data_IF_604642545364
#
_entry.id   IF_604642545364
#
_cell.length_a   1.000
_cell.length_b   1.000
_cell.length_c   1.000
_cell.angle_alpha   90.00
_cell.angle_beta   90.00
_cell.angle_gamma   90.00
#
_symmetry.space_group_name_H-M   'P 1'
#
loop_
_entity.id
_entity.type
_entity.pdbx_description
1 polymer ?
#
# COMPACT_ATOMS: atom_id res chain seq x y z
N UNK A 1 25.04 31.56 14.42
CA UNK A 1 25.07 30.72 15.74
C UNK A 1 26.19 30.50 16.04
N UNK A 2 27.41 29.91 15.13
CA UNK A 2 28.71 29.54 15.05
C UNK A 2 29.74 30.40 15.60
N UNK A 3 29.55 31.48 14.30
CA UNK A 3 30.37 32.90 15.04
C UNK A 3 30.28 33.40 16.37
N UNK A 4 29.15 33.36 17.01
CA UNK A 4 28.43 33.64 18.34
C UNK A 4 29.59 32.81 19.33
N UNK A 5 30.42 31.78 19.20
CA UNK A 5 30.87 30.81 19.71
C UNK A 5 32.40 31.02 19.40
N UNK A 6 32.98 32.11 19.02
CA UNK A 6 34.40 32.50 18.49
C UNK A 6 34.71 32.07 17.51
N UNK A 7 33.91 31.24 16.20
CA UNK A 7 34.57 30.71 15.16
C UNK A 7 34.73 31.95 13.89
N UNK A 8 35.62 31.76 12.96
CA UNK A 8 35.87 32.65 12.34
C UNK A 8 35.45 32.12 10.68
N UNK A 9 34.71 32.82 10.08
CA UNK A 9 34.53 32.52 8.63
C UNK A 9 35.71 32.56 7.77
N UNK A 10 36.37 31.00 6.82
CA UNK A 10 37.38 31.41 6.32
C UNK A 10 37.23 31.78 5.02
N UNK A 11 35.52 30.87 4.33
CA UNK A 11 35.30 31.29 2.74
C UNK A 11 33.79 30.97 3.42
N UNK A 12 32.58 31.33 2.43
CA UNK A 12 31.80 31.15 2.05
C UNK A 12 31.05 30.07 0.61
N UNK A 13 30.57 29.31 0.73
CA UNK A 13 29.95 28.56 -0.17
C UNK A 13 31.32 27.81 -0.90
N UNK A 14 32.06 27.06 -0.34
CA UNK A 14 33.07 26.34 -0.66
C UNK A 14 32.41 25.27 -1.55
N UNK A 15 31.62 24.93 -1.09
CA UNK A 15 30.63 23.66 -1.77
C UNK A 15 28.80 24.03 -1.55
N UNK A 16 28.11 24.58 -2.39
CA UNK A 16 26.94 25.42 -2.27
C UNK A 16 25.89 23.98 -1.90
N UNK A 17 26.02 22.64 -2.50
CA UNK A 17 25.19 21.92 -2.31
C UNK A 17 25.94 20.70 -1.44
N UNK A 18 26.82 21.08 -0.70
CA UNK A 18 26.77 19.85 0.54
C UNK A 18 26.36 20.62 2.16
N UNK A 19 25.80 19.59 2.58
CA UNK A 19 25.15 19.78 3.75
C UNK A 19 26.30 18.74 4.88
N UNK A 20 27.10 19.53 5.58
CA UNK A 20 28.24 19.12 6.37
C UNK A 20 27.14 18.18 7.48
N UNK A 21 27.32 17.07 7.46
CA UNK A 21 26.95 16.02 8.79
C UNK A 21 28.07 16.09 10.36
N UNK A 22 27.63 16.33 11.33
CA UNK A 22 28.17 15.81 12.35
C UNK A 22 27.76 14.76 13.30
N UNK A 23 28.48 13.74 13.24
CA UNK A 23 28.38 12.39 13.73
C UNK A 23 28.64 12.72 15.55
N UNK A 24 27.66 12.75 16.72
CA UNK A 24 27.93 12.65 17.85
C UNK A 24 28.28 11.27 18.57
N UNK A 25 29.50 10.59 18.68
CA UNK A 25 29.74 9.56 19.17
C UNK A 25 30.31 9.46 20.76
N UNK A 26 29.51 8.47 21.08
CA UNK A 26 29.54 7.92 22.52
C UNK A 26 29.36 6.79 22.55
N UNK A 27 29.57 5.88 24.04
CA UNK A 27 29.50 4.53 24.34
C UNK A 27 27.88 4.24 24.64
N UNK A 28 26.95 5.31 24.95
CA UNK A 28 25.99 5.17 25.08
C UNK A 28 24.97 5.39 23.77
N UNK A 29 23.94 4.16 23.53
CA UNK A 29 23.02 4.41 22.75
C UNK A 29 22.24 5.85 22.83
N UNK A 30 21.96 6.45 21.66
CA UNK A 30 20.52 7.44 21.88
C UNK A 30 19.41 6.69 21.82
N UNK A 31 18.55 7.69 23.04
CA UNK A 31 16.91 7.30 23.17
C UNK A 31 16.11 6.82 21.98
N UNK A 32 15.19 6.43 21.53
CA UNK A 32 14.68 6.21 20.11
C UNK A 32 13.99 7.61 20.34
N UNK A 33 13.72 8.31 18.74
CA UNK A 33 13.21 9.51 18.46
C UNK A 33 12.06 9.19 17.47
N UNK A 34 11.42 7.97 17.33
CA UNK A 34 10.71 6.67 15.97
C UNK A 34 10.65 7.83 14.36
N UNK A 35 11.93 8.48 14.46
CA UNK A 35 12.34 8.55 13.27
C UNK A 35 14.22 8.40 13.38
N UNK A 36 14.70 7.04 13.21
CA UNK A 36 15.97 6.54 13.97
C UNK A 36 16.15 6.06 12.61
N UNK A 37 17.39 5.81 12.22
CA UNK A 37 18.40 4.67 12.03
C UNK A 37 19.44 4.12 12.52
N UNK A 38 19.45 2.47 12.37
CA UNK A 38 20.41 2.23 13.17
C UNK A 38 21.43 1.11 11.77
N UNK A 39 22.86 1.42 12.67
CA UNK A 39 23.89 1.04 11.67
C UNK A 39 24.68 -0.41 12.55
N UNK A 40 24.68 -1.23 11.93
CA UNK A 40 25.36 -2.40 11.92
C UNK A 40 26.54 -2.97 10.66
N UNK A 41 27.05 -3.39 11.12
CA UNK A 41 28.37 -3.97 10.21
C UNK A 41 28.51 -5.57 11.10
N UNK A 42 28.80 -6.11 9.86
CA UNK A 42 28.91 -7.65 10.03
C UNK A 42 30.50 -8.00 10.32
N UNK A 43 30.81 -9.14 10.88
CA UNK A 43 32.25 -9.80 10.80
C UNK A 43 32.47 -10.15 9.26
N UNK A 44 33.66 -10.47 8.97
CA UNK A 44 33.83 -10.96 7.74
C UNK A 44 33.40 -12.45 7.54
N UNK A 45 32.41 -12.45 6.47
CA UNK A 45 31.35 -13.61 6.43
C UNK A 45 32.22 -14.86 5.35
N UNK A 46 31.85 -16.10 5.42
CA UNK A 46 32.10 -17.21 4.72
C UNK A 46 31.13 -16.98 3.63
N UNK A 47 31.99 -16.96 2.25
CA UNK A 47 31.40 -17.48 0.97
C UNK A 47 30.17 -18.47 1.22
N UNK A 48 28.94 -17.28 0.58
CA UNK A 48 27.75 -18.82 0.71
C UNK A 48 27.15 -18.01 -0.05
N UNK A 49 26.34 -18.61 -1.72
CA UNK A 49 25.75 -18.50 -2.44
C UNK A 49 24.37 -17.41 -1.83
N UNK A 50 24.02 -16.17 -2.39
CA UNK A 50 22.92 -15.69 -2.20
C UNK A 50 22.22 -14.86 -0.51
N UNK A 51 24.25 -14.89 0.29
CA UNK A 51 23.84 -14.26 1.46
C UNK A 51 23.31 -12.78 1.53
N UNK A 52 24.12 -12.46 1.21
CA UNK A 52 23.45 -10.72 0.71
C UNK A 52 22.32 -10.30 0.49
N UNK A 53 21.87 -11.07 -0.52
CA UNK A 53 20.26 -11.12 -0.76
C UNK A 53 19.16 -11.60 0.05
N UNK A 54 19.79 -12.68 0.92
CA UNK A 54 19.04 -13.27 1.99
C UNK A 54 19.04 -12.31 3.30
N UNK A 55 20.23 -11.46 3.26
CA UNK A 55 20.05 -10.29 4.10
C UNK A 55 19.70 -9.14 3.63
N UNK A 56 19.55 -8.65 2.48
CA UNK A 56 18.70 -7.93 2.28
C UNK A 56 17.34 -7.79 2.07
N UNK A 57 16.92 -9.31 1.66
CA UNK A 57 15.55 -9.54 1.68
C UNK A 57 14.84 -9.96 3.23
N UNK A 58 15.63 -10.16 4.41
CA UNK A 58 15.20 -9.96 5.27
C UNK A 58 14.08 -8.37 6.04
N UNK A 59 15.06 -7.24 5.42
CA UNK A 59 14.81 -6.09 5.71
C UNK A 59 13.65 -5.64 4.77
N UNK A 60 13.88 -5.91 3.51
CA UNK A 60 12.72 -5.84 2.76
C UNK A 60 11.37 -6.45 3.15
N UNK A 61 11.43 -8.22 3.56
CA UNK A 61 10.44 -8.38 3.42
C UNK A 61 9.31 -7.84 5.04
N UNK A 62 10.20 -7.55 5.82
CA UNK A 62 9.79 -6.66 7.00
C UNK A 62 9.27 -5.19 6.43
N UNK A 63 9.30 -4.61 5.62
CA UNK A 63 9.16 -3.09 5.38
C UNK A 63 10.33 -2.01 6.05
N UNK A 64 11.32 -2.50 6.46
CA UNK A 64 12.74 -2.01 6.50
C UNK A 64 13.28 -1.41 5.42
N UNK A 65 13.35 -0.29 4.99
CA UNK A 65 14.07 0.66 4.37
C UNK A 65 15.79 0.87 4.52
N UNK A 66 16.67 0.27 3.71
CA UNK A 66 18.21 0.67 3.80
C UNK A 66 18.57 1.67 3.27
N UNK A 67 19.34 2.57 3.95
CA UNK A 67 19.36 4.28 3.78
C UNK A 67 21.23 4.02 3.06
N UNK A 68 22.09 3.13 3.67
CA UNK A 68 23.27 3.19 3.07
C UNK A 68 23.59 1.67 3.11
N UNK A 69 24.58 1.44 2.09
CA UNK A 69 25.24 -0.26 2.47
C UNK A 69 26.70 -0.32 1.87
N UNK A 70 27.53 -0.65 2.43
CA UNK A 70 28.72 -0.62 1.60
C UNK A 70 29.16 -2.44 1.99
N UNK A 71 29.49 -3.27 0.86
CA UNK A 71 29.95 -3.73 0.78
C UNK A 71 31.41 -4.23 0.31
N UNK A 72 32.55 -4.94 1.20
CA UNK A 72 34.13 -4.44 1.16
C UNK A 72 34.57 -5.77 1.58
N UNK A 73 35.76 -6.05 1.19
CA UNK A 73 36.82 -7.35 1.31
C UNK A 73 37.28 -7.04 2.74
N UNK A 74 37.40 -7.41 3.36
CA UNK A 74 38.54 -7.50 4.60
C UNK A 74 39.96 -7.67 4.11
N UNK A 75 40.78 -6.51 4.74
CA UNK A 75 41.95 -6.68 4.18
C UNK A 75 43.17 -7.92 4.48
N UNK A 76 42.44 -8.34 5.59
CA UNK A 76 43.06 -9.98 6.50
C UNK A 76 42.41 -10.84 5.75
N UNK A 77 41.54 -11.14 5.67
CA UNK A 77 40.64 -12.24 5.68
C UNK A 77 40.26 -12.32 4.20
N UNK A 78 40.10 -11.45 3.56
CA UNK A 78 39.41 -11.40 1.89
C UNK A 78 38.50 -11.91 1.58
N UNK A 79 37.54 -11.75 3.12
CA UNK A 79 36.27 -12.37 3.61
C UNK A 79 35.42 -11.11 3.14
N UNK A 80 34.12 -11.35 2.91
CA UNK A 80 33.13 -9.88 2.54
C UNK A 80 32.80 -9.57 4.28
N UNK A 81 32.52 -8.45 3.95
CA UNK A 81 31.84 -7.39 4.98
C UNK A 81 30.89 -6.67 4.87
N UNK A 82 29.79 -6.59 5.26
CA UNK A 82 28.46 -5.86 4.92
C UNK A 82 28.37 -4.76 6.28
N UNK A 83 28.80 -3.30 5.59
CA UNK A 83 27.86 -2.69 6.37
C UNK A 83 26.53 -1.87 5.96
N UNK A 84 25.79 -1.88 7.06
CA UNK A 84 24.28 -1.56 6.80
C UNK A 84 23.84 -0.40 7.69
N UNK A 85 23.43 0.57 7.00
CA UNK A 85 22.30 1.64 7.94
C UNK A 85 20.73 1.40 7.65
N UNK A 86 20.00 1.37 8.55
CA UNK A 86 18.73 0.64 7.91
C UNK A 86 17.57 1.70 8.80
N UNK A 87 16.55 1.86 8.11
CA UNK A 87 15.24 2.82 8.75
C UNK A 87 14.94 2.31 10.20
N UNK A 88 14.92 2.88 11.66
CA UNK A 88 14.23 2.10 12.89
C UNK A 88 15.31 1.86 14.06
N UNK A 89 14.97 2.40 15.25
CA UNK A 89 15.80 2.41 16.29
C UNK A 89 16.02 0.76 16.38
N UNK A 90 17.22 0.18 17.16
CA UNK A 90 17.22 -0.93 17.72
C UNK A 90 16.07 -1.67 18.86
N UNK A 91 15.88 -0.29 19.66
CA UNK A 91 15.11 -0.69 20.48
C UNK A 91 13.56 -0.71 19.85
N UNK A 92 13.51 -0.79 18.92
CA UNK A 92 12.43 -0.86 17.97
C UNK A 92 11.88 -2.73 17.82
N UNK A 93 11.38 -3.53 18.06
CA UNK A 93 10.92 -4.91 18.16
C UNK A 93 11.03 -5.48 16.44
N UNK A 94 10.47 -4.95 15.93
CA UNK A 94 10.56 -5.03 14.29
C UNK A 94 12.44 -4.98 13.70
N UNK A 95 13.16 -4.24 14.31
CA UNK A 95 14.12 -4.13 14.01
C UNK A 95 15.07 -4.73 14.93
N UNK A 96 15.38 -5.31 15.96
CA UNK A 96 15.74 -5.88 17.01
C UNK A 96 15.73 -7.59 16.25
N UNK A 97 14.44 -7.85 16.00
CA UNK A 97 14.08 -9.10 15.06
C UNK A 97 14.54 -8.92 13.76
N UNK A 98 14.46 -8.74 12.85
CA UNK A 98 15.21 -8.06 11.71
C UNK A 98 16.60 -8.67 12.13
N UNK A 99 17.32 -7.75 12.60
CA UNK A 99 18.99 -8.25 13.54
C UNK A 99 18.92 -9.46 13.66
N UNK A 100 18.11 -9.73 14.72
CA UNK A 100 18.62 -11.40 15.11
C UNK A 100 18.23 -12.01 14.17
N UNK A 101 17.14 -12.04 13.23
CA UNK A 101 16.95 -13.14 12.17
C UNK A 101 18.12 -12.91 11.14
N UNK A 102 18.54 -12.12 11.21
CA UNK A 102 19.69 -12.12 9.88
C UNK A 102 20.98 -12.73 10.42
N UNK A 103 21.36 -12.93 11.67
CA UNK A 103 22.31 -13.21 12.41
C UNK A 103 22.27 -14.91 12.75
N UNK A 104 20.68 -14.89 12.83
CA UNK A 104 20.90 -16.57 13.55
C UNK A 104 20.52 -17.25 12.83
N UNK A 105 19.58 -16.97 11.39
CA UNK A 105 18.89 -17.68 10.38
C UNK A 105 19.87 -17.69 9.30
N UNK A 106 20.34 -16.47 8.99
CA UNK A 106 21.07 -16.27 7.48
C UNK A 106 22.20 -16.49 7.47
N UNK A 107 23.03 -15.46 8.71
CA UNK A 107 24.77 -15.52 9.02
C UNK A 107 24.57 -17.14 9.40
N UNK A 108 24.21 -17.75 10.36
CA UNK A 108 23.98 -18.84 11.32
C UNK A 108 25.49 -18.67 12.37
N UNK A 109 25.83 -17.41 12.21
CA UNK A 109 26.98 -17.29 13.03
C UNK A 109 26.78 -16.44 14.36
N UNK A 110 26.81 -16.75 15.63
CA UNK A 110 26.43 -16.52 16.71
C UNK A 110 27.87 -14.86 16.50
N UNK A 111 27.17 -13.61 17.27
CA UNK A 111 27.83 -12.63 16.92
C UNK A 111 28.87 -11.83 15.94
N UNK A 112 28.29 -12.39 14.65
CA UNK A 112 28.51 -11.79 13.49
C UNK A 112 27.64 -10.49 12.99
N UNK A 113 26.99 -10.16 13.61
CA UNK A 113 26.50 -8.70 13.79
C UNK A 113 26.66 -7.98 14.84
N UNK A 114 27.83 -6.94 14.60
CA UNK A 114 28.63 -5.78 15.23
C UNK A 114 27.57 -4.47 15.27
N UNK A 115 26.73 -4.04 16.15
CA UNK A 115 25.98 -2.69 16.08
C UNK A 115 27.25 -1.55 16.54
N UNK A 116 26.54 -0.81 15.78
CA UNK A 116 27.74 0.07 15.95
C UNK A 116 26.68 1.46 15.92
N UNK A 117 25.47 1.53 15.84
CA UNK A 117 24.42 2.31 16.45
C UNK A 117 22.97 2.61 16.10
N UNK A 118 22.32 3.21 16.71
CA UNK A 118 21.38 3.87 16.51
C UNK A 118 21.14 5.50 16.94
N UNK A 119 20.99 6.23 16.08
CA UNK A 119 20.66 7.58 16.10
C UNK A 119 19.56 8.04 15.50
N UNK A 120 18.53 9.47 15.44
CA UNK A 120 18.48 10.49 14.87
C UNK A 120 18.00 10.61 13.30
N UNK A 121 17.58 9.86 12.44
CA UNK A 121 18.23 10.17 11.35
C UNK A 121 17.53 11.54 10.63
N UNK A 122 18.30 12.37 9.71
CA UNK A 122 18.62 12.86 8.84
C UNK A 122 17.96 13.07 7.86
N UNK A 123 16.64 13.79 7.47
CA UNK A 123 16.73 13.22 6.06
C UNK A 123 17.17 14.35 5.20
N UNK A 124 17.69 14.17 4.20
CA UNK A 124 18.47 14.99 2.86
C UNK A 124 17.91 15.84 1.89
N UNK A 125 16.43 15.19 1.92
CA UNK A 125 15.33 15.68 1.11
C UNK A 125 14.58 16.84 1.89
N UNK A 126 14.63 18.02 1.21
CA UNK A 126 13.44 19.44 1.30
C UNK A 126 11.98 18.59 1.65
N UNK A 127 11.84 18.68 2.91
CA UNK A 127 10.09 18.29 3.49
C UNK A 127 9.78 20.10 3.07
N UNK A 128 8.39 19.77 2.29
CA UNK A 128 7.84 20.62 2.56
C UNK A 128 6.56 21.23 3.47
N UNK A 129 5.99 19.55 3.66
CA UNK A 129 5.29 18.83 4.78
C UNK A 129 5.98 19.13 5.89
N UNK A 130 5.09 20.06 6.83
CA UNK A 130 5.66 19.21 8.57
C UNK A 130 4.56 18.40 8.83
N UNK A 131 3.24 18.58 8.71
CA UNK A 131 1.67 18.19 9.50
C UNK A 131 0.95 17.50 8.77
N UNK A 132 0.18 16.36 8.57
CA UNK A 132 -0.68 16.03 7.93
C UNK A 132 -1.86 15.94 9.32
N UNK A 133 -3.25 16.35 8.74
CA UNK A 133 -4.28 16.48 9.81
C UNK A 133 -5.23 15.56 8.95
N UNK A 134 -5.47 13.86 9.34
CA UNK A 134 -6.55 13.35 9.19
C UNK A 134 -8.08 13.68 9.57
N UNK A 135 -8.95 14.17 8.71
CA UNK A 135 -10.21 13.87 8.84
C UNK A 135 -10.81 12.24 8.36
N UNK A 136 -11.14 11.38 9.62
CA UNK A 136 -11.50 9.74 9.65
C UNK A 136 -10.57 9.43 10.92
N UNK A 137 -11.12 8.62 11.87
CA UNK A 137 -10.54 7.62 12.26
C UNK A 137 -10.25 6.28 12.39
N UNK A 138 -10.66 5.73 10.76
CA UNK A 138 -10.73 4.46 10.75
C UNK A 138 -9.30 3.69 9.83
N UNK A 139 -9.38 2.33 10.10
CA UNK A 139 -8.57 1.82 10.06
C UNK A 139 -7.40 2.56 8.81
N UNK A 140 -7.75 2.39 7.55
CA UNK A 140 -6.95 3.84 6.63
C UNK A 140 -6.47 4.41 7.55
N UNK A 141 -6.76 5.26 8.00
CA UNK A 141 -6.22 6.95 8.37
C UNK A 141 -5.38 6.33 9.22
N UNK A 142 -5.09 5.49 10.19
CA UNK A 142 -4.11 5.01 10.87
C UNK A 142 -2.99 4.46 10.27
N UNK A 143 -3.58 3.58 9.15
CA UNK A 143 -2.42 2.84 8.84
C UNK A 143 -2.15 4.10 8.17
N UNK A 144 -1.86 5.37 7.23
CA UNK A 144 -1.35 5.89 6.46
C UNK A 144 -0.58 7.18 7.82
N UNK A 145 -1.34 7.44 8.39
CA UNK A 145 -0.74 8.29 9.82
C UNK A 145 0.50 7.06 10.62
N UNK A 146 0.37 6.16 10.57
CA UNK A 146 1.94 5.31 11.36
C UNK A 146 3.07 5.50 10.42
N UNK A 147 2.55 5.30 8.87
CA UNK A 147 3.91 5.05 7.80
C UNK A 147 3.57 6.70 7.78
N UNK A 148 3.67 7.42 8.04
CA UNK A 148 3.99 8.78 7.84
C UNK A 148 4.32 9.39 8.87
N UNK A 149 4.33 9.25 9.91
CA UNK A 149 4.99 9.07 11.31
C UNK A 149 6.34 8.36 11.38
N UNK A 150 6.72 7.51 10.70
CA UNK A 150 7.74 6.72 10.25
C UNK A 150 8.59 7.83 9.36
N UNK A 151 8.47 8.21 8.55
CA UNK A 151 8.90 9.15 7.85
C UNK A 151 9.18 10.56 8.36
N UNK A 152 8.80 10.89 9.77
CA UNK A 152 8.94 12.06 10.60
C UNK A 152 8.03 13.09 10.34
N UNK A 153 6.88 12.93 9.96
CA UNK A 153 5.94 13.70 9.47
C UNK A 153 5.34 13.60 11.33
N UNK A 154 4.38 15.37 11.55
CA UNK A 154 3.39 15.24 12.14
C UNK A 154 2.60 14.67 11.95
N UNK A 155 1.58 14.25 12.78
CA UNK A 155 0.23 13.06 12.16
C UNK A 155 -0.67 13.51 13.32
N UNK A 156 -1.52 14.33 13.47
CA UNK A 156 -3.06 14.53 13.73
C UNK A 156 -4.61 13.82 13.21
N UNK A 157 -4.96 13.05 14.00
CA UNK A 157 -5.94 12.62 13.69
C UNK A 157 -7.26 12.78 14.00
N UNK A 158 -8.30 13.48 13.29
CA UNK A 158 -9.63 14.05 14.16
C UNK A 158 -10.83 13.17 13.43
N UNK A 159 -11.88 12.89 14.30
CA UNK A 159 -12.81 12.02 13.98
C UNK A 159 -13.80 11.67 14.80
N UNK A 160 -14.72 10.46 14.81
CA UNK A 160 -15.98 10.39 15.60
C UNK A 160 -15.16 9.69 17.23
N UNK A 161 -14.23 9.29 17.13
CA UNK A 161 -13.02 8.64 17.98
C UNK A 161 -12.35 9.30 18.71
N UNK A 162 -12.31 10.94 18.46
CA UNK A 162 -11.10 11.91 19.00
C UNK A 162 -11.94 12.75 19.67
N UNK A 163 -10.93 13.39 20.36
CA UNK A 163 -11.43 14.75 21.33
C UNK A 163 -11.22 16.27 20.00
N UNK A 164 -10.07 15.95 19.59
CA UNK A 164 -9.40 17.21 18.98
C UNK A 164 -10.45 16.81 17.38
N UNK A 165 -11.36 18.45 17.30
CA UNK A 165 -12.35 18.64 16.25
C UNK A 165 -11.69 18.98 15.30
N UNK A 166 -12.29 18.49 13.63
CA UNK A 166 -11.52 18.31 12.43
C UNK A 166 -11.51 20.40 12.31
N UNK A 167 -12.45 21.18 12.58
CA UNK A 167 -12.18 22.82 12.99
C UNK A 167 -11.06 23.01 13.99
N UNK A 168 -10.65 21.98 14.64
CA UNK A 168 -9.19 22.81 15.49
C UNK A 168 -7.79 22.17 14.76
N UNK A 169 -8.15 21.05 13.90
CA UNK A 169 -7.06 20.72 13.32
C UNK A 169 -6.39 20.91 12.31
N UNK A 170 -7.18 21.44 11.37
CA UNK A 170 -7.13 22.36 10.07
C UNK A 170 -6.21 23.03 10.10
N UNK A 171 -6.35 24.05 11.17
CA UNK A 171 -5.42 25.24 11.90
C UNK A 171 -4.40 24.99 11.67
N UNK A 172 -3.49 23.84 12.25
CA UNK A 172 -2.10 23.32 12.67
C UNK A 172 -1.67 22.21 11.98
N UNK A 173 -2.35 22.10 10.54
CA UNK A 173 -1.60 21.25 10.05
C UNK A 173 -1.50 21.78 8.25
N UNK A 174 -0.18 21.46 7.85
CA UNK A 174 -0.27 21.76 5.95
C UNK A 174 -0.50 21.04 5.15
N UNK A 175 -1.21 19.69 5.47
CA UNK A 175 -1.67 19.01 4.47
C UNK A 175 -3.12 18.41 5.20
N UNK A 176 -3.95 18.65 4.71
CA UNK A 176 -5.40 18.45 5.24
C UNK A 176 -5.62 16.81 4.49
N UNK A 177 -6.25 15.55 4.69
CA UNK A 177 -6.39 13.90 4.34
C UNK A 177 -7.82 13.93 4.69
N UNK A 178 -8.81 14.10 3.79
CA UNK A 178 -10.01 13.30 4.07
C UNK A 178 -9.72 11.73 3.89
N UNK A 179 -10.20 10.98 4.92
CA UNK A 179 -10.55 9.31 4.61
C UNK A 179 -11.63 9.05 5.19
N UNK A 180 -12.39 9.27 4.87
CA UNK A 180 -14.15 9.01 5.49
C UNK A 180 -14.79 8.00 4.58
N UNK A 181 -15.93 7.14 5.17
CA UNK A 181 -16.75 6.46 4.27
C UNK A 181 -17.10 7.02 2.71
N UNK A 182 -17.36 6.46 1.38
CA UNK A 182 -17.55 7.08 0.23
C UNK A 182 -19.10 8.01 0.29
N UNK A 183 -19.86 7.35 1.13
CA UNK A 183 -21.09 8.27 1.05
C UNK A 183 -20.92 9.55 1.78
N UNK A 184 -19.82 9.56 3.03
CA UNK A 184 -19.60 10.97 3.48
C UNK A 184 -18.50 12.14 3.30
N UNK A 185 -18.39 11.53 2.16
CA UNK A 185 -16.89 12.48 1.87
C UNK A 185 -17.14 13.41 1.20
N UNK A 186 -18.03 14.14 0.21
CA UNK A 186 -18.59 15.23 -0.36
C UNK A 186 -19.23 16.33 0.74
N UNK A 187 -19.78 15.52 1.30
CA UNK A 187 -20.25 16.40 2.60
C UNK A 187 -18.86 16.77 3.48
N UNK A 188 -18.40 15.86 3.85
CA UNK A 188 -17.44 15.81 4.32
C UNK A 188 -16.60 17.15 4.27
N UNK A 189 -15.47 17.24 2.30
CA UNK A 189 -15.28 18.05 1.94
C UNK A 189 -16.03 19.37 2.09
N UNK A 190 -17.54 19.70 1.76
CA UNK A 190 -18.16 20.98 1.88
C UNK A 190 -18.51 21.75 3.55
N UNK A 191 -18.15 20.67 3.86
CA UNK A 191 -18.50 21.28 5.32
C UNK A 191 -16.70 21.93 5.89
N UNK A 192 -15.98 21.09 6.00
CA UNK A 192 -14.24 22.02 6.27
C UNK A 192 -13.65 22.23 5.20
N UNK A 193 -13.77 21.93 3.84
CA UNK A 193 -13.28 22.74 2.69
C UNK A 193 -12.93 24.32 2.52
N UNK A 194 -14.46 25.06 3.38
CA UNK A 194 -14.06 26.96 3.10
C UNK A 194 -12.98 27.03 4.55
N UNK A 195 -12.90 25.94 5.39
CA UNK A 195 -11.58 26.48 6.02
C UNK A 195 -10.13 25.81 5.67
N UNK A 196 -9.57 25.66 4.88
CA UNK A 196 -8.48 25.46 4.27
C UNK A 196 -7.85 25.95 3.81
N UNK A 197 -6.71 27.27 4.24
CA UNK A 197 -6.63 28.29 3.58
C UNK A 197 -5.14 28.30 2.63
N UNK A 198 -4.84 29.48 1.95
CA UNK A 198 -4.07 28.79 0.68
C UNK A 198 -2.53 28.71 1.65
N UNK A 199 -2.08 28.13 0.43
CA UNK A 199 -0.77 27.61 1.07
C UNK A 199 -0.60 25.80 1.89
N UNK A 200 -2.01 25.68 1.64
CA UNK A 200 -2.38 24.24 2.53
C UNK A 200 -2.55 23.11 1.23
N UNK A 201 -2.54 21.88 1.40
CA UNK A 201 -2.73 20.91 0.42
C UNK A 201 -4.12 20.08 1.07
N UNK A 202 -5.10 19.94 0.36
CA UNK A 202 -6.52 18.89 0.34
C UNK A 202 -6.16 17.85 -0.22
N UNK A 203 -5.99 16.85 0.39
CA UNK A 203 -5.66 15.31 -0.25
C UNK A 203 -7.15 14.49 -0.26
N UNK A 204 -7.69 13.71 -0.71
CA UNK A 204 -8.68 13.02 -0.97
C UNK A 204 -8.32 11.18 -0.77
N UNK A 205 -8.47 10.81 -0.14
CA UNK A 205 -8.57 9.41 -0.11
C UNK A 205 -9.86 8.71 0.06
N UNK A 206 -10.00 8.58 -1.24
CA UNK A 206 -11.30 8.20 -2.16
C UNK A 206 -11.53 7.25 -2.68
N UNK A 207 -12.52 6.63 -3.13
CA UNK A 207 -13.15 5.35 -3.84
C UNK A 207 -13.86 6.23 -5.35
N UNK A 208 -14.17 7.45 -5.01
CA UNK A 208 -14.51 7.99 -6.07
C UNK A 208 -14.27 9.45 -6.29
N UNK A 209 -14.06 9.73 -7.35
CA UNK A 209 -13.50 10.69 -8.22
C UNK A 209 -14.07 12.05 -8.71
N UNK A 210 -14.74 11.72 -9.69
CA UNK A 210 -15.35 12.88 -10.13
C UNK A 210 -16.23 13.45 -9.37
N UNK A 211 -17.43 13.23 -8.49
CA UNK A 211 -17.95 14.35 -7.53
C UNK A 211 -17.18 14.80 -6.40
N UNK A 212 -16.00 13.65 -5.86
CA UNK A 212 -15.42 14.48 -4.68
C UNK A 212 -14.13 15.45 -5.23
N UNK A 213 -13.99 15.40 -6.07
CA UNK A 213 -12.76 16.75 -6.62
C UNK A 213 -13.47 17.68 -7.52
N UNK A 214 -14.73 17.64 -7.67
CA UNK A 214 -15.85 18.85 -8.20
C UNK A 214 -16.07 19.67 -7.02
N UNK A 215 -16.50 18.67 -5.81
CA UNK A 215 -16.76 19.57 -4.39
C UNK A 215 -15.79 20.01 -3.65
N UNK A 216 -14.26 19.41 -4.07
CA UNK A 216 -12.70 20.47 -3.30
C UNK A 216 -12.81 21.42 -4.13
N UNK A 217 -13.07 21.23 -5.85
CA UNK A 217 -12.41 22.83 -6.58
C UNK A 217 -13.66 23.63 -6.20
N UNK A 218 -14.84 23.57 -6.02
CA UNK A 218 -15.85 24.38 -5.53
C UNK A 218 -15.76 25.06 -4.17
N UNK A 219 -15.19 24.44 -3.04
CA UNK A 219 -15.20 24.72 -2.04
C UNK A 219 -14.04 25.61 -1.35
N UNK A 220 -12.55 25.00 -1.74
CA UNK A 220 -11.84 25.49 -1.37
C UNK A 220 -11.40 27.04 -2.08
N UNK A 221 -9.92 27.54 -1.81
CA UNK A 221 -9.42 28.51 -2.14
C UNK A 221 -8.51 27.91 -3.44
N UNK A 222 -8.39 29.33 -4.37
CA UNK A 222 -7.56 28.55 -5.67
C UNK A 222 -5.83 28.84 -5.10
N UNK A 223 -5.45 28.78 -3.69
CA UNK A 223 -4.33 28.33 -3.12
C UNK A 223 -4.02 27.10 -2.82
N UNK A 224 -5.03 26.89 -2.47
CA UNK A 224 -5.46 25.56 -1.75
C UNK A 224 -5.27 24.63 -2.80
N UNK A 225 -4.03 23.11 -2.75
CA UNK A 225 -3.74 22.32 -3.31
C UNK A 225 -4.49 21.36 -3.33
N UNK A 226 -4.86 20.74 -4.63
CA UNK A 226 -5.79 19.63 -4.15
C UNK A 226 -5.58 18.48 -5.12
N UNK A 227 -5.70 17.22 -4.68
CA UNK A 227 -5.28 15.97 -5.02
C UNK A 227 -6.27 14.75 -4.57
N UNK A 228 -6.37 13.79 -5.66
CA UNK A 228 -7.44 12.45 -5.02
C UNK A 228 -6.22 11.47 -4.87
N UNK A 229 -6.15 10.39 -4.23
CA UNK A 229 -5.23 9.16 -4.12
C UNK A 229 -6.17 8.11 -3.78
N UNK A 230 -6.38 7.21 -4.80
CA UNK A 230 -7.12 5.83 -4.38
C UNK A 230 -6.31 4.84 -4.20
N UNK A 231 -5.99 4.80 -2.99
CA UNK A 231 -5.41 3.49 -2.89
C UNK A 231 -5.96 2.00 -2.79
N UNK A 232 -5.67 1.08 -3.90
CA UNK A 232 -6.07 -0.19 -3.93
C UNK A 232 -5.55 -1.04 -3.43
N UNK A 233 -5.51 -0.82 -1.64
CA UNK A 233 -5.05 -2.32 -0.86
C UNK A 233 -6.19 -1.75 0.46
N UNK A 234 -5.94 -2.79 1.36
CA UNK A 234 -7.01 -2.36 2.41
C UNK A 234 -6.12 -2.25 3.78
N UNK A 235 -6.13 -2.26 4.68
CA UNK A 235 -5.98 -1.59 5.89
C UNK A 235 -4.57 -2.99 6.94
N UNK A 236 -4.92 -4.11 6.51
CA UNK A 236 -4.29 -5.22 6.81
C UNK A 236 -3.19 -5.53 6.01
N UNK A 237 -2.89 -4.65 4.93
CA UNK A 237 -1.62 -5.00 4.02
C UNK A 237 -0.54 -4.16 4.84
N UNK A 238 0.41 -5.38 5.41
CA UNK A 238 1.58 -4.76 5.92
C UNK A 238 2.58 -3.42 5.00
N UNK A 239 2.64 -3.96 3.47
CA UNK A 239 3.72 -2.50 2.84
C UNK A 239 2.49 -2.14 1.63
N UNK A 240 2.70 -0.84 1.18
CA UNK A 240 2.27 -0.70 -0.27
C UNK A 240 2.95 -1.32 -1.25
N UNK A 241 4.45 -2.23 -1.33
CA UNK A 241 5.29 -2.20 -2.46
C UNK A 241 4.42 -3.61 -3.26
N UNK A 242 4.12 -2.71 -4.34
CA UNK A 242 3.83 -3.72 -5.89
C UNK A 242 2.21 -3.20 -5.42
N UNK A 243 1.70 -2.60 -5.37
CA UNK A 243 0.30 -1.81 -4.64
C UNK A 243 -0.10 -0.68 -5.50
N UNK A 244 -1.18 -1.39 -6.44
CA UNK A 244 -1.20 0.01 -7.02
C UNK A 244 -2.07 1.61 -6.64
N UNK A 245 -1.69 2.07 -6.46
CA UNK A 245 -2.28 3.87 -6.34
C UNK A 245 -2.48 4.29 -7.22
N UNK A 246 -3.86 4.64 -7.84
CA UNK A 246 -4.55 5.85 -8.70
C UNK A 246 -4.20 7.13 -8.23
N UNK A 247 -3.51 8.14 -9.04
CA UNK A 247 -3.32 9.38 -8.50
C UNK A 247 -4.61 10.65 -9.87
N UNK A 248 -5.16 11.00 -9.12
CA UNK A 248 -6.09 11.99 -10.37
C UNK A 248 -5.51 13.51 -9.86
N UNK A 249 -4.83 14.12 -10.20
CA UNK A 249 -3.94 15.67 -10.07
C UNK A 249 -5.17 16.30 -10.71
N UNK A 250 -4.94 17.37 -10.25
CA UNK A 250 -5.48 18.91 -10.66
C UNK A 250 -4.98 19.96 -11.26
N UNK A 251 -5.11 20.76 -11.90
CA UNK A 251 -4.30 22.29 -12.26
C UNK A 251 -3.86 22.67 -10.72
N UNK A 252 -4.73 22.60 -9.78
CA UNK A 252 -4.25 22.92 -8.45
C UNK A 252 -3.22 21.94 -7.53
N UNK A 253 -2.84 20.75 -8.25
CA UNK A 253 -1.68 20.30 -7.33
C UNK A 253 -0.51 20.68 -8.04
N UNK A 254 0.20 21.29 -6.38
CA UNK A 254 1.27 21.70 -6.17
C UNK A 254 2.35 21.25 -5.80
N UNK A 255 2.98 21.52 -4.83
CA UNK A 255 4.39 21.11 -4.40
C UNK A 255 4.47 19.90 -2.93
N UNK A 256 2.98 20.41 -2.48
CA UNK A 256 2.37 19.54 -0.97
C UNK A 256 1.73 18.17 -1.86
N UNK A 257 0.80 18.41 -3.02
CA UNK A 257 0.49 16.43 -3.33
C UNK A 257 2.03 16.38 -4.48
N UNK A 258 3.22 16.64 -4.72
CA UNK A 258 4.22 16.30 -5.00
C UNK A 258 4.75 15.41 -4.35
N UNK A 259 4.85 16.10 -3.10
CA UNK A 259 5.04 15.23 -1.87
C UNK A 259 5.03 14.04 -1.72
N UNK A 260 3.53 14.35 -1.26
CA UNK A 260 2.73 12.99 -0.70
C UNK A 260 2.63 12.05 -1.67
N UNK A 261 2.48 11.96 -2.85
CA UNK A 261 3.12 11.39 -4.36
C UNK A 261 4.02 10.55 -4.22
N UNK A 262 5.04 11.04 -4.00
CA UNK A 262 6.73 10.91 -3.71
C UNK A 262 6.98 10.62 -2.70
N UNK A 263 6.06 10.24 -1.71
CA UNK A 263 6.05 9.39 -0.36
C UNK A 263 5.69 8.10 -0.38
N UNK A 264 3.81 7.58 -1.43
CA UNK A 264 3.79 6.74 -2.29
C UNK A 264 4.79 5.69 -2.78
N UNK A 265 5.69 6.65 -3.77
CA UNK A 265 6.62 5.98 -5.12
C UNK A 265 7.28 5.39 -3.67
N UNK A 266 8.01 6.44 -2.72
CA UNK A 266 9.41 5.88 -1.89
C UNK A 266 8.63 4.26 -1.64
N UNK A 267 7.77 4.71 -0.88
CA UNK A 267 7.12 2.74 0.01
C UNK A 267 7.06 2.24 -1.22
N UNK A 268 6.93 2.39 -2.63
CA UNK A 268 6.78 0.98 -3.96
C UNK A 268 5.76 0.90 -4.12
N UNK A 269 4.32 2.07 -4.07
CA UNK A 269 3.37 1.98 -4.93
C UNK A 269 3.53 2.34 -5.87
N UNK A 270 2.99 1.21 -6.83
CA UNK A 270 2.53 1.41 -8.60
C UNK A 270 1.75 2.52 -8.88
N UNK A 271 2.24 3.63 -9.05
CA UNK A 271 1.58 4.92 -9.37
C UNK A 271 1.25 4.82 -10.67
N UNK A 272 -0.89 4.86 -10.42
CA UNK A 272 -1.03 5.62 -11.78
C UNK A 272 -2.00 6.40 -12.08
N UNK A 273 -1.66 7.51 -13.34
CA UNK A 273 -2.40 8.50 -13.64
C UNK A 273 -4.13 8.26 -14.18
N UNK A 274 -4.84 8.98 -13.48
CA UNK A 274 -6.33 9.07 -14.47
C UNK A 274 -6.58 10.65 -14.68
N UNK A 275 -7.25 10.64 -15.41
CA UNK A 275 -8.85 11.15 -14.98
C UNK A 275 -9.76 10.92 -14.41
N UNK A 276 -10.34 11.99 -13.93
CA UNK A 276 -11.44 11.33 -12.86
C UNK A 276 -12.82 10.38 -13.09
N UNK A 277 -13.26 11.08 -14.77
CA UNK A 277 -14.28 9.86 -15.52
C UNK A 277 -13.40 8.70 -15.89
N UNK A 278 -12.32 8.59 -15.97
CA UNK A 278 -11.57 7.29 -16.40
C UNK A 278 -11.53 6.35 -15.22
N UNK A 279 -10.78 6.67 -14.48
CA UNK A 279 -10.92 6.63 -12.41
C UNK A 279 -11.80 5.70 -12.50
N UNK A 280 -13.38 6.94 -12.21
CA UNK A 280 -14.93 6.27 -11.74
C UNK A 280 -15.28 4.84 -12.66
N UNK A 281 -14.55 4.99 -14.04
CA UNK A 281 -15.19 3.94 -15.00
C UNK A 281 -14.72 2.61 -14.90
N UNK A 282 -13.42 2.89 -14.43
CA UNK A 282 -12.81 1.72 -14.29
C UNK A 282 -12.84 1.26 -13.01
N UNK A 283 -12.90 1.78 -12.05
CA UNK A 283 -13.69 1.44 -10.37
C UNK A 283 -14.75 0.49 -10.92
N UNK A 284 -15.72 0.78 -11.51
CA UNK A 284 -16.87 -0.25 -12.35
C UNK A 284 -16.19 -1.53 -12.27
N UNK A 285 -14.94 -2.15 -13.10
CA UNK A 285 -14.59 -3.22 -13.72
C UNK A 285 -13.80 -3.68 -12.20
N UNK A 286 -13.00 -3.21 -11.68
CA UNK A 286 -11.71 -3.43 -10.72
C UNK A 286 -12.74 -3.68 -8.90
N UNK A 287 -13.31 -2.94 -9.24
CA UNK A 287 -14.19 -2.93 -7.58
C UNK A 287 -15.64 -3.10 -7.97
N UNK A 288 -15.71 -2.62 -8.04
CA UNK A 288 -17.95 -2.42 -8.18
C UNK A 288 -18.53 -3.93 -8.85
N UNK A 289 -18.02 -4.77 -9.85
CA UNK A 289 -18.52 -5.49 -10.43
C UNK A 289 -18.09 -6.89 -9.91
N UNK A 290 -17.04 -6.94 -9.43
CA UNK A 290 -16.01 -8.12 -8.61
C UNK A 290 -17.33 -8.10 -7.17
N UNK A 291 -17.29 -7.58 -6.70
CA UNK A 291 -18.31 -7.16 -5.49
C UNK A 291 -19.66 -8.09 -5.75
N UNK A 292 -20.06 -7.12 -6.51
CA UNK A 292 -21.91 -7.76 -6.46
C UNK A 292 -21.81 -8.98 -6.74
N UNK A 293 -20.61 -9.84 -8.18
CA UNK A 293 -20.82 -10.76 -8.19
C UNK A 293 -20.53 -11.75 -7.15
N UNK A 294 -19.58 -11.24 -6.05
CA UNK A 294 -19.68 -12.05 -5.48
C UNK A 294 -20.54 -12.16 -3.92
N UNK A 295 -21.31 -11.16 -4.47
CA UNK A 295 -22.49 -11.04 -3.27
C UNK A 295 -23.61 -11.69 -3.84
N UNK A 296 -23.48 -11.77 -5.13
CA UNK A 296 -24.60 -12.80 -5.88
C UNK A 296 -24.57 -14.21 -5.47
N UNK A 297 -22.91 -14.35 -6.06
CA UNK A 297 -22.55 -15.91 -5.73
C UNK A 297 -23.09 -16.12 -4.58
N UNK A 298 -22.53 -16.01 -3.59
CA UNK A 298 -23.20 -15.92 -1.70
C UNK A 298 -24.40 -16.64 -1.81
N UNK A 299 -25.22 -15.48 -2.40
CA UNK A 299 -26.96 -15.46 -2.30
C UNK A 299 -27.42 -16.95 -3.20
N UNK A 300 -26.86 -16.86 -4.11
CA UNK A 300 -26.90 -18.32 -4.91
C UNK A 300 -26.66 -19.42 -4.32
N UNK A 301 -25.73 -19.65 -3.56
CA UNK A 301 -25.26 -20.65 -2.92
C UNK A 301 -26.33 -20.99 -1.68
N UNK A 302 -25.90 -19.96 -0.98
CA UNK A 302 -27.48 -19.95 0.46
C UNK A 302 -28.89 -20.99 -0.48
N UNK A 303 -29.40 -19.92 -1.35
CA UNK A 303 -30.75 -20.57 -1.97
C UNK A 303 -30.69 -21.42 -2.38
N UNK A 304 -29.40 -22.54 -2.82
CA UNK A 304 -29.71 -23.84 -3.04
C UNK A 304 -29.33 -24.96 -2.34
N UNK A 305 -28.44 -24.23 -1.14
CA UNK A 305 -28.02 -25.25 0.44
C UNK A 305 -26.65 -25.77 -0.31
N UNK A 306 -26.41 -24.82 -1.17
CA UNK A 306 -25.07 -25.64 -1.40
C UNK A 306 -23.71 -25.38 -0.12
N UNK A 307 -23.17 -26.21 -0.04
CA UNK A 307 -21.97 -25.76 1.48
C UNK A 307 -21.08 -26.10 1.09
N UNK A 308 -20.17 -25.35 1.98
CA UNK A 308 -18.59 -25.43 1.85
C UNK A 308 -17.64 -26.40 1.37
N UNK A 309 -18.54 -27.91 2.06
CA UNK A 309 -17.84 -29.15 1.79
C UNK A 309 -18.31 -29.58 0.43
N UNK A 310 -19.28 -29.08 -0.13
CA UNK A 310 -20.17 -28.97 -2.09
C UNK A 310 -19.08 -28.64 -2.53
N UNK A 311 -18.79 -27.58 -2.46
CA UNK A 311 -17.55 -26.76 -2.89
C UNK A 311 -16.28 -27.29 -3.10
N UNK A 312 -15.74 -27.96 -2.00
CA UNK A 312 -14.24 -28.36 -1.83
C UNK A 312 -14.11 -29.80 -2.81
N UNK A 313 -15.50 -30.72 -2.83
CA UNK A 313 -15.36 -31.59 -3.43
C UNK A 313 -15.53 -31.93 -4.88
N UNK A 314 -16.72 -30.33 -5.42
CA UNK A 314 -16.63 -30.55 -6.64
C UNK A 314 -16.73 -29.52 -8.23
N UNK A 315 -15.83 -28.51 -7.14
CA UNK A 315 -14.69 -27.59 -7.88
C UNK A 315 -13.62 -27.93 -8.51
N UNK A 316 -13.38 -27.44 -9.65
CA UNK A 316 -11.84 -27.36 -10.14
C UNK A 316 -11.46 -26.64 -9.47
N UNK A 317 -9.82 -26.26 -9.82
CA UNK A 317 -8.74 -25.68 -8.94
C UNK A 317 -8.99 -23.96 -9.88
N UNK A 318 -9.83 -23.98 -11.11
CA UNK A 318 -10.14 -22.57 -11.46
C UNK A 318 -11.67 -22.42 -11.04
N UNK A 319 -12.19 -23.28 -10.88
CA UNK A 319 -13.43 -22.84 -10.58
C UNK A 319 -13.71 -22.50 -9.03
N UNK A 320 -12.25 -22.60 -8.07
CA UNK A 320 -11.84 -22.02 -7.08
C UNK A 320 -11.92 -20.63 -7.16
N UNK A 321 -11.55 -20.15 -8.14
CA UNK A 321 -11.22 -18.38 -8.00
C UNK A 321 -12.49 -17.27 -7.94
N UNK A 322 -13.66 -17.73 -8.32
CA UNK A 322 -14.52 -16.72 -7.73
C UNK A 322 -14.91 -16.98 -6.29
N UNK A 323 -15.16 -18.39 -5.90
CA UNK A 323 -15.27 -19.04 -4.34
C UNK A 323 -14.09 -18.28 -3.30
N UNK A 324 -12.58 -17.94 -3.58
CA UNK A 324 -11.89 -16.99 -2.90
C UNK A 324 -12.14 -15.71 -2.91
N UNK A 325 -12.63 -15.09 -4.00
CA UNK A 325 -12.76 -13.69 -3.82
C UNK A 325 -13.98 -13.37 -3.32
N UNK A 326 -14.93 -14.06 -3.71
CA UNK A 326 -15.87 -14.00 -2.96
C UNK A 326 -16.13 -14.38 -1.27
N UNK A 327 -14.96 -15.20 -0.81
CA UNK A 327 -14.68 -15.60 0.67
C UNK A 327 -13.54 -14.24 0.99
N UNK A 328 -13.09 -13.57 0.18
CA UNK A 328 -12.69 -11.93 0.40
C UNK A 328 -13.37 -10.92 0.88
N UNK A 329 -14.34 -11.08 0.09
CA UNK A 329 -15.13 -9.73 0.35
C UNK A 329 -16.03 -9.87 1.53
N UNK A 330 -16.58 -11.46 1.91
CA UNK A 330 -17.14 -11.54 2.67
C UNK A 330 -16.89 -11.62 3.86
N UNK A 331 -15.43 -12.04 4.10
CA UNK A 331 -14.66 -11.81 5.56
C UNK A 331 -13.86 -10.91 6.08
N UNK A 332 -13.97 -9.38 5.55
CA UNK A 332 -14.12 -7.97 5.70
C UNK A 332 -14.87 -7.00 6.57
N UNK A 333 -14.87 -5.80 6.28
CA UNK A 333 -15.84 -4.95 6.88
C UNK A 333 -17.19 -4.72 5.60
N UNK A 334 -18.65 -5.57 5.39
CA UNK A 334 -19.35 -5.24 4.76
C UNK A 334 -19.75 -3.57 4.60
N UNK A 335 -19.46 -3.10 5.76
CA UNK A 335 -19.61 -1.29 5.27
C UNK A 335 -18.94 -1.04 4.15
N UNK A 336 -17.30 -1.34 3.77
CA UNK A 336 -16.77 -0.76 2.95
C UNK A 336 -17.52 -1.42 1.47
N UNK A 337 -17.50 -2.98 1.12
CA UNK A 337 -18.41 -3.38 0.29
C UNK A 337 -19.79 -2.25 -0.06
N UNK A 338 -20.49 -2.58 0.49
CA UNK A 338 -21.96 -1.51 0.39
C UNK A 338 -21.86 -0.52 0.06
N UNK A 339 -21.02 0.48 0.66
CA UNK A 339 -20.20 1.70 -0.24
C UNK A 339 -19.93 1.75 -1.57
N UNK A 340 -18.88 0.51 -1.84
CA UNK A 340 -18.41 0.29 -3.60
C UNK A 340 -20.12 0.00 -4.16
N UNK A 341 -20.28 -0.94 -3.82
CA UNK A 341 -21.50 -1.31 -4.37
C UNK A 341 -22.58 -0.23 -4.78
N UNK A 342 -22.75 1.05 -3.62
CA UNK A 342 -23.87 2.40 -3.69
C UNK A 342 -22.77 3.23 -4.23
N UNK A 343 -21.52 3.49 -4.88
CA UNK A 343 -21.31 4.20 -5.72
C UNK A 343 -22.07 4.43 -6.63
N UNK A 344 -22.07 6.00 -6.94
CA UNK A 344 -22.83 6.38 -8.40
C UNK A 344 -21.98 6.64 -9.85
N UNK A 345 -22.43 7.04 -10.55
CA UNK A 345 -22.06 7.94 -11.95
C UNK A 345 -21.31 6.91 -12.89
N UNK A 346 -20.35 6.72 -13.89
CA UNK A 346 -20.24 5.91 -14.77
C UNK A 346 -20.22 4.30 -14.50
N UNK A 347 -19.33 3.63 -13.10
CA UNK A 347 -19.26 2.73 -12.49
C UNK A 347 -20.41 1.73 -12.60
N UNK A 348 -21.85 2.28 -12.39
CA UNK A 348 -22.69 1.52 -12.52
C UNK A 348 -23.58 1.24 -13.75
N UNK A 349 -23.08 1.77 -14.77
CA UNK A 349 -23.37 1.33 -16.49
C UNK A 349 -22.35 -0.32 -16.82
N UNK A 350 -21.42 -0.32 -15.71
CA UNK A 350 -20.35 -1.62 -16.06
C UNK A 350 -21.35 -2.42 -15.34
N UNK A 351 -21.56 -2.45 -14.31
CA UNK A 351 -22.37 -3.33 -13.74
C UNK A 351 -23.99 -3.77 -14.54
N UNK A 352 -24.26 -2.95 -14.85
CA UNK A 352 -25.82 -3.24 -15.85
C UNK A 352 -25.57 -3.86 -16.90
N UNK A 353 -24.56 -3.18 -17.65
CA UNK A 353 -24.10 -3.75 -19.03
C UNK A 353 -23.44 -5.26 -18.98
N UNK A 354 -23.22 -5.48 -17.55
CA UNK A 354 -22.42 -6.98 -17.12
C UNK A 354 -23.97 -7.93 -17.10
N UNK A 355 -24.76 -7.17 -16.43
CA UNK A 355 -26.15 -8.43 -16.33
C UNK A 355 -26.74 -8.33 -17.57
N UNK A 356 -27.01 -7.81 -18.54
CA UNK A 356 -27.30 -7.85 -20.14
C UNK A 356 -26.33 -8.41 -20.84
N UNK A 357 -25.05 -8.58 -20.56
CA UNK A 357 -24.64 -9.33 -21.51
C UNK A 357 -24.83 -10.87 -20.91
N UNK A 358 -24.77 -10.94 -19.12
CA UNK A 358 -25.02 -12.46 -18.37
C UNK A 358 -25.95 -13.16 -18.87
N UNK A 359 -27.38 -12.13 -18.74
CA UNK A 359 -28.63 -12.88 -19.17
C UNK A 359 -28.72 -13.39 -20.60
N UNK A 360 -27.63 -12.81 -21.66
CA UNK A 360 -27.74 -12.80 -22.92
C UNK A 360 -27.43 -14.38 -22.85
N UNK A 361 -26.09 -14.56 -22.39
CA UNK A 361 -25.54 -15.32 -22.57
C UNK A 361 -26.35 -16.89 -21.75
N UNK A 362 -26.78 -16.89 -20.84
CA UNK A 362 -27.73 -17.42 -20.29
C UNK A 362 -28.75 -17.93 -21.03
N UNK A 363 -30.00 -17.53 -21.69
CA UNK A 363 -30.52 -17.31 -22.79
C UNK A 363 -30.05 -18.45 -23.79
N UNK A 364 -28.50 -17.97 -24.47
CA UNK A 364 -28.03 -18.89 -25.68
C UNK A 364 -27.50 -20.38 -25.29
N UNK A 365 -26.98 -20.45 -23.47
CA UNK A 365 -26.62 -21.51 -23.28
C UNK A 365 -27.92 -22.79 -23.31
N UNK A 366 -29.07 -21.69 -22.02
CA UNK A 366 -29.91 -22.74 -22.21
C UNK A 366 -30.68 -23.12 -23.76
N UNK A 367 -30.64 -22.52 -24.74
CA UNK A 367 -30.43 -23.18 -25.96
C UNK A 367 -30.31 -23.83 -26.57
N UNK A 368 -28.90 -23.90 -26.01
CA UNK A 368 -27.63 -24.75 -26.77
C UNK A 368 -27.09 -24.32 -27.94
N UNK A 369 -26.93 -22.98 -28.10
CA UNK A 369 -26.62 -22.17 -29.42
C UNK A 369 -25.06 -22.97 -29.82
N UNK A 370 -24.75 -23.62 -29.54
CA UNK A 370 -22.82 -23.81 -29.38
C UNK A 370 -21.96 -23.39 -30.69
N UNK A 371 -22.67 -22.77 -31.28
CA UNK A 371 -22.12 -22.12 -32.48
C UNK A 371 -22.11 -20.89 -32.63
N UNK A 372 -23.46 -20.08 -31.73
CA UNK A 372 -23.31 -18.83 -31.73
C UNK A 372 -22.33 -18.00 -30.53
N UNK A 373 -22.35 -19.44 -29.41
CA UNK A 373 -21.28 -19.22 -28.24
C UNK A 373 -20.19 -18.97 -28.55
N UNK A 374 -19.61 -20.33 -29.50
CA UNK A 374 -17.88 -20.24 -29.80
C UNK A 374 -17.42 -19.01 -30.52
N UNK A 375 -18.61 -18.61 -31.62
CA UNK A 375 -18.40 -17.40 -32.72
C UNK A 375 -18.14 -16.29 -31.34
N UNK A 376 -19.00 -15.73 -30.24
CA UNK A 376 -18.87 -15.14 -29.22
C UNK A 376 -17.53 -15.05 -28.43
N UNK A 377 -17.39 -15.88 -27.52
CA UNK A 377 -15.64 -16.53 -27.39
C UNK A 377 -14.59 -15.96 -28.27
N UNK A 378 -14.46 -16.43 -29.77
CA UNK A 378 -13.41 -16.39 -30.33
C UNK A 378 -13.81 -14.26 -30.85
N UNK A 379 -14.77 -13.93 -30.97
CA UNK A 379 -15.04 -12.50 -31.13
C UNK A 379 -14.24 -11.60 -29.79
N UNK A 380 -14.93 -12.09 -28.94
CA UNK A 380 -14.33 -11.99 -27.64
C UNK A 380 -12.84 -12.10 -27.11
N UNK A 381 -12.36 -13.17 -27.54
CA UNK A 381 -10.91 -13.33 -28.25
C UNK A 381 -10.12 -12.36 -28.71
N UNK A 382 -10.60 -12.21 -29.75
CA UNK A 382 -10.27 -10.63 -31.10
C UNK A 382 -10.08 -9.81 -29.85
N UNK A 383 -11.13 -9.11 -29.09
CA UNK A 383 -11.24 -7.80 -28.87
C UNK A 383 -10.05 -7.43 -27.23
N UNK A 384 -10.01 -9.22 -26.75
CA UNK A 384 -9.12 -9.21 -25.34
C UNK A 384 -7.44 -8.89 -25.83
N UNK A 385 -7.39 -9.16 -27.11
CA UNK A 385 -5.59 -9.57 -27.88
C UNK A 385 -5.12 -10.99 -27.51
N UNK A 386 -4.47 -11.84 -28.41
CA UNK A 386 -3.98 -12.72 -27.79
C UNK A 386 -2.79 -12.25 -26.77
N UNK A 387 -1.97 -11.32 -27.05
CA UNK A 387 -0.75 -10.90 -26.14
C UNK A 387 -1.60 -10.54 -24.61
N UNK A 388 -2.80 -10.73 -23.98
CA UNK A 388 -3.23 -10.01 -23.07
C UNK A 388 -3.77 -10.95 -22.62
N UNK A 389 -4.09 -12.45 -23.14
CA UNK A 389 -5.08 -13.98 -22.79
C UNK A 389 -3.75 -14.63 -22.88
N UNK A 390 -2.29 -14.28 -22.93
CA UNK A 390 -1.23 -15.27 -22.92
C UNK A 390 -0.68 -14.80 -21.70
N UNK A 391 -0.87 -13.95 -21.61
CA UNK A 391 0.23 -13.07 -20.32
C UNK A 391 -0.78 -13.81 -19.02
N UNK A 392 -2.44 -13.41 -19.00
CA UNK A 392 -3.08 -13.76 -17.83
C UNK A 392 -3.40 -15.31 -17.86
N UNK A 393 -3.07 -15.77 -18.73
CA UNK A 393 -3.48 -17.28 -19.07
C UNK A 393 -1.50 -18.15 -17.84
N UNK A 394 -1.13 -17.36 -17.88
CA UNK A 394 0.47 -17.71 -17.49
C UNK A 394 0.06 -17.42 -15.67
N UNK A 395 -0.44 -15.87 -15.51
CA UNK A 395 -1.01 -15.95 -14.32
C UNK A 395 -1.95 -16.95 -13.44
N UNK A 396 -2.65 -17.41 -14.07
CA UNK A 396 -4.11 -18.42 -13.86
C UNK A 396 -2.99 -19.80 -13.49
N UNK A 397 -2.13 -20.17 -14.31
CA UNK A 397 -1.44 -21.51 -14.46
C UNK A 397 -0.72 -21.38 -12.77
N UNK A 398 0.06 -20.04 -12.97
CA UNK A 398 0.74 -20.16 -11.78
C UNK A 398 0.00 -19.82 -10.14
N UNK A 399 -0.99 -19.76 -10.59
CA UNK A 399 -2.07 -19.50 -9.01
C UNK A 399 -2.61 -21.03 -8.84
N UNK A 400 -2.37 -21.82 -9.99
CA UNK A 400 -3.12 -23.21 -9.91
C UNK A 400 -1.86 -24.51 -9.18
N UNK A 401 -0.72 -23.98 -10.02
CA UNK A 401 0.09 -24.78 -9.18
C UNK A 401 0.50 -24.16 -7.21
N UNK A 402 0.36 -22.61 -6.95
CA UNK A 402 0.55 -22.91 -5.43
C UNK A 402 -1.25 -23.49 -4.81
N UNK A 403 -2.17 -23.20 -5.48
CA UNK A 403 -3.06 -23.87 -4.88
C UNK A 403 -3.58 -25.17 -4.78
N UNK A 404 -2.78 -25.88 -5.91
CA UNK A 404 -2.60 -27.55 -5.88
C UNK A 404 -1.87 -27.89 -5.11
N UNK A 405 -0.44 -27.34 -4.78
CA UNK A 405 0.20 -27.85 -3.43
C UNK A 405 -0.68 -27.56 -2.20
N UNK A 406 -1.25 -26.54 -1.90
CA UNK A 406 -1.72 -26.26 -0.55
C UNK A 406 -3.04 -27.56 -0.55
N UNK A 407 -4.16 -27.81 -1.17
CA UNK A 407 -4.59 -28.70 -1.28
C UNK A 407 -4.12 -30.16 -1.38
N UNK A 408 -2.98 -30.27 -1.55
CA UNK A 408 -2.18 -31.68 -1.59
C UNK A 408 -1.30 -32.02 0.03
N UNK A 409 -0.99 -30.93 0.35
CA UNK A 409 -0.35 -30.41 1.69
C UNK A 409 -1.37 -30.49 2.80
N UNK A 410 -2.63 -30.12 2.21
CA UNK A 410 -3.78 -30.17 3.82
C UNK A 410 -4.44 -31.89 3.64
N UNK A 411 -3.61 -32.32 2.81
CA UNK A 411 -4.25 -33.97 3.08
C UNK A 411 -3.47 -34.85 4.30
N UNK A 412 -4.50 -34.37 5.40
CA UNK A 412 -5.14 -35.65 5.85
C UNK A 412 -3.96 -36.82 6.65
N UNK A 413 -3.75 -36.83 7.72
CA UNK A 413 -3.07 -37.95 8.52
C UNK A 413 -4.53 -38.54 9.17
N UNK A 414 -5.14 -39.60 8.42
CA UNK A 414 -5.63 -40.28 9.16
C UNK A 414 -5.25 -41.10 9.77
N UNK A 415 -6.09 -41.44 11.40
CA UNK A 415 -5.04 -42.09 12.43
C UNK A 415 -5.64 -43.67 12.17
N UNK A 416 -4.47 -44.67 11.33
CA UNK A 416 -4.82 -45.64 11.46
C UNK A 416 -5.55 -46.29 12.85
N UNK A 417 -6.88 -47.21 12.02
CA UNK A 417 -7.72 -48.06 13.08
C UNK A 417 -6.41 -48.56 13.15
N UNK A 418 -6.24 -49.06 14.66
CA UNK A 418 -5.51 -50.59 14.81
C UNK A 418 -7.04 -51.38 15.39
N UNK A 419 -6.88 -52.32 14.82
CA UNK A 419 -7.38 -53.56 15.12
C UNK A 419 -6.24 -54.72 15.80
#
# INVERSE_FOLDING_TARGET
>A
MLVARGLHILEREVAPHNRTRYAVLGPELAVPTGYDATAFITRPLEDRLGMLVDILGEFSRRGINILDMRAENDVKTQKLQIYIEAEGHIQDPVMADAIAHVENRVIQVPGAIRLLGSFPRLDMRVKYIRSFGFIGTGDMSKWFADRLQHEGYEVLLSGRSTTLRPEEMIDQVDVVVVCVPISATVETIRRYGPRIQDGKALILLAGESETTLDAALEVTGPGVEVMLVHNLWGPQTATMKDKNAIVVRTPRSGRLCTEFEAFLYKHGADIFHDSPSKHDLLMGVGQKLPTVISVALAMTLEANGITSEDIASHCTLTSLYPILAMARVHSQNPRTYAEIMSTSGASRKIVHDFLDNLARVSVMADQARISELCRLIDHNSDYLTPEFLQARMAQAKAVDQVLGRMVQGAGVRLPEADS
#
